data_IF_522761141924
#
_entry.id   IF_522761141924
#
_cell.length_a   1.000
_cell.length_b   1.000
_cell.length_c   1.000
_cell.angle_alpha   90.00
_cell.angle_beta   90.00
_cell.angle_gamma   90.00
#
_symmetry.space_group_name_H-M   'P 1'
#
loop_
_entity.id
_entity.type
_entity.pdbx_description
1 polymer ?
#
# COMPACT_ATOMS: atom_id res chain seq x y z
N UNK A 1 12.79 50.79 -39.99
CA UNK A 1 11.14 51.04 -38.75
C UNK A 1 11.45 49.49 -37.89
N UNK A 2 11.73 49.31 -36.95
CA UNK A 2 11.35 49.50 -35.42
C UNK A 2 10.17 48.73 -35.50
N UNK A 3 9.54 48.45 -34.14
CA UNK A 3 10.07 47.34 -32.92
C UNK A 3 8.49 46.86 -32.12
N UNK A 4 8.92 45.52 -31.80
CA UNK A 4 9.69 45.04 -30.75
C UNK A 4 9.48 43.80 -30.55
N UNK A 5 9.81 42.96 -29.92
CA UNK A 5 9.28 41.61 -28.77
C UNK A 5 8.38 41.28 -27.98
N UNK A 6 8.18 40.16 -27.18
CA UNK A 6 7.80 40.73 -25.46
C UNK A 6 7.54 38.91 -25.28
N UNK A 7 8.66 38.49 -23.88
CA UNK A 7 7.86 37.39 -22.87
C UNK A 7 6.25 37.88 -22.41
N UNK A 8 5.73 36.75 -21.64
CA UNK A 8 5.26 36.75 -20.58
C UNK A 8 4.98 35.67 -19.78
N UNK A 9 6.17 35.82 -18.66
CA UNK A 9 6.12 34.91 -17.32
C UNK A 9 4.68 35.58 -16.60
N UNK A 10 3.96 34.27 -16.46
CA UNK A 10 3.16 34.33 -14.98
C UNK A 10 3.52 33.86 -13.73
N UNK A 11 3.89 34.45 -12.76
CA UNK A 11 4.51 34.40 -11.30
C UNK A 11 3.07 35.44 -10.47
N UNK A 12 2.34 34.84 -9.52
CA UNK A 12 1.11 35.10 -8.80
C UNK A 12 1.84 35.72 -7.48
N UNK A 13 2.58 36.65 -7.56
CA UNK A 13 2.51 37.00 -5.91
C UNK A 13 1.81 38.05 -5.29
N UNK A 14 1.27 38.01 -4.45
CA UNK A 14 -0.14 39.11 -3.54
C UNK A 14 0.62 39.42 -2.25
N UNK A 15 1.54 40.48 -2.07
CA UNK A 15 1.70 40.95 -0.64
C UNK A 15 1.37 42.10 -0.30
N UNK A 16 1.82 42.78 0.85
CA UNK A 16 1.22 43.86 1.92
C UNK A 16 -0.21 44.10 2.27
N UNK A 17 -0.58 44.87 3.05
CA UNK A 17 0.43 44.96 4.46
C UNK A 17 -0.26 45.25 6.08
N UNK A 18 0.76 45.41 7.17
CA UNK A 18 0.78 45.87 8.49
C UNK A 18 -0.91 46.36 9.15
N UNK A 19 -1.16 46.06 10.28
CA UNK A 19 -0.98 46.76 11.26
C UNK A 19 -1.15 46.24 12.50
N UNK A 20 -0.92 46.99 13.47
CA UNK A 20 -1.29 46.33 15.13
C UNK A 20 -2.29 46.68 16.15
N UNK A 21 -2.81 46.07 16.93
CA UNK A 21 -4.05 46.71 18.37
C UNK A 21 -3.61 46.02 19.56
N UNK A 22 -2.63 45.55 19.98
CA UNK A 22 -2.97 46.58 21.50
C UNK A 22 -3.83 46.08 22.62
N UNK A 23 -2.95 46.09 23.82
CA UNK A 23 -3.49 45.15 25.22
C UNK A 23 -4.34 46.50 25.47
N UNK A 24 -5.41 45.51 26.39
CA UNK A 24 -5.86 46.87 27.68
C UNK A 24 -6.16 45.70 29.06
N UNK A 25 -6.11 46.63 29.97
CA UNK A 25 -5.78 45.73 31.25
C UNK A 25 -6.78 45.25 32.17
N UNK A 26 -6.56 44.32 33.12
CA UNK A 26 -6.95 43.93 34.30
C UNK A 26 -8.46 44.02 35.11
N UNK A 27 -8.95 43.55 35.04
CA UNK A 27 -9.64 43.34 35.89
C UNK A 27 -9.78 42.42 37.67
N UNK A 28 -8.79 43.03 38.03
CA UNK A 28 -8.94 42.13 39.93
C UNK A 28 -10.29 42.07 40.59
N UNK A 29 -10.91 41.18 40.78
CA UNK A 29 -11.93 41.13 41.89
C UNK A 29 -12.09 40.39 43.13
N UNK A 30 -12.03 41.15 44.58
CA UNK A 30 -12.02 40.90 45.73
C UNK A 30 -12.62 39.94 46.64
N UNK A 31 -12.29 38.90 46.97
CA UNK A 31 -12.81 37.87 47.92
C UNK A 31 -13.62 38.09 48.78
N UNK A 32 -14.90 37.88 49.18
CA UNK A 32 -15.45 37.23 50.03
C UNK A 32 -16.19 36.26 50.63
N UNK A 33 -16.54 35.83 51.62
CA UNK A 33 -15.98 35.97 53.09
C UNK A 33 -15.60 34.71 53.88
N UNK A 34 -15.03 34.46 54.93
CA UNK A 34 -14.53 33.65 55.73
C UNK A 34 -15.79 33.14 57.25
N UNK A 35 -16.68 32.28 56.81
CA UNK A 35 -17.59 31.73 57.83
C UNK A 35 -16.63 30.57 58.66
N UNK A 36 -17.02 30.98 60.15
CA UNK A 36 -16.31 30.24 61.11
C UNK A 36 -17.35 29.23 61.89
N UNK A 37 -17.10 27.89 62.33
CA UNK A 37 -17.06 26.47 62.05
C UNK A 37 -18.59 25.89 62.22
N UNK A 38 -18.62 24.96 61.82
CA UNK A 38 -20.23 23.75 62.41
C UNK A 38 -19.49 22.30 62.87
N UNK A 39 -20.34 22.11 64.17
CA UNK A 39 -19.94 21.25 64.83
C UNK A 39 -19.77 19.17 64.45
N UNK A 40 -18.63 18.98 65.16
CA UNK A 40 -18.21 17.46 64.51
C UNK A 40 -19.36 17.00 65.03
N UNK A 41 -20.00 15.87 64.14
CA UNK A 41 -20.72 14.71 64.52
C UNK A 41 -19.55 13.20 63.86
N UNK A 42 -19.41 12.18 64.68
CA UNK A 42 -18.84 11.26 64.40
C UNK A 42 -18.62 10.14 63.00
N UNK A 43 -17.94 10.81 61.98
CA UNK A 43 -17.67 10.26 60.76
C UNK A 43 -17.68 8.30 60.92
N UNK A 44 -18.61 7.73 60.12
CA UNK A 44 -17.64 5.91 60.00
C UNK A 44 -16.48 5.69 59.58
N UNK A 45 -15.73 4.58 59.88
CA UNK A 45 -14.72 4.26 59.81
C UNK A 45 -14.36 4.33 58.47
N UNK A 46 -13.19 5.19 57.66
CA UNK A 46 -12.81 4.94 56.27
C UNK A 46 -12.31 3.70 55.61
N UNK A 47 -13.10 2.97 55.09
CA UNK A 47 -12.68 1.54 54.26
C UNK A 47 -11.49 1.77 53.66
N UNK A 48 -10.83 1.14 54.12
CA UNK A 48 -9.00 1.26 53.00
C UNK A 48 -9.70 1.17 51.49
N UNK A 49 -9.05 2.35 50.99
CA UNK A 49 -9.02 1.88 49.35
C UNK A 49 -7.71 0.27 49.25
N UNK A 50 -8.87 -0.72 49.02
CA UNK A 50 -8.52 -1.77 48.08
C UNK A 50 -7.47 -1.26 46.97
N UNK A 51 -6.29 -1.60 46.85
CA UNK A 51 -5.01 -1.09 45.82
C UNK A 51 -6.21 -1.77 45.05
N UNK A 52 -6.64 -0.57 44.06
CA UNK A 52 -7.12 -0.69 42.52
C UNK A 52 -5.80 -0.58 41.73
N UNK A 53 -5.41 -2.35 41.54
CA UNK A 53 -4.45 -2.33 40.24
C UNK A 53 -5.03 -2.70 39.41
N UNK A 54 -5.42 -1.21 38.85
CA UNK A 54 -6.06 -0.61 37.70
C UNK A 54 -5.43 -1.33 36.23
N UNK A 55 -5.42 -2.29 35.67
CA UNK A 55 -4.91 -2.66 34.38
C UNK A 55 -5.99 -1.87 33.72
N UNK A 56 -5.47 -0.95 32.29
CA UNK A 56 -6.20 0.06 31.84
C UNK A 56 -7.60 -0.49 31.01
N UNK A 57 -8.54 -0.31 31.12
CA UNK A 57 -9.60 -0.66 30.57
C UNK A 57 -9.85 -0.70 29.00
N UNK A 58 -10.79 -1.77 28.47
CA UNK A 58 -10.55 -1.06 26.87
C UNK A 58 -11.01 0.08 26.62
N UNK A 59 -11.91 0.90 27.32
CA UNK A 59 -13.01 2.17 27.32
C UNK A 59 -11.85 2.89 27.24
N UNK A 60 -10.72 2.92 27.77
CA UNK A 60 -9.72 4.21 28.48
C UNK A 60 -9.07 4.01 27.18
N UNK A 61 -8.28 2.90 27.51
CA UNK A 61 -7.58 2.64 26.06
C UNK A 61 -8.04 3.12 24.47
N UNK A 62 -9.04 2.51 24.25
CA UNK A 62 -10.00 2.71 23.06
C UNK A 62 -9.75 4.80 23.19
N UNK A 63 -10.40 5.65 23.87
CA UNK A 63 -10.49 6.66 24.07
C UNK A 63 -8.85 7.33 23.88
N UNK A 64 -8.06 6.86 24.45
CA UNK A 64 -6.63 7.12 24.51
C UNK A 64 -6.05 7.23 23.06
N UNK A 65 -6.30 5.80 22.33
CA UNK A 65 -6.01 5.37 21.03
C UNK A 65 -6.84 6.43 19.97
N UNK A 66 -7.90 6.58 20.19
CA UNK A 66 -9.17 7.60 19.22
C UNK A 66 -8.23 8.87 19.19
N UNK A 67 -7.28 9.34 20.35
CA UNK A 67 -6.77 11.03 20.49
C UNK A 67 -5.41 10.57 19.42
N UNK A 68 -5.09 9.94 19.53
CA UNK A 68 -3.50 9.55 19.15
C UNK A 68 -3.68 9.60 17.61
N UNK A 69 -5.16 8.97 16.64
CA UNK A 69 -5.82 9.01 15.56
C UNK A 69 -6.15 10.21 15.31
N UNK A 70 -7.03 10.97 16.26
CA UNK A 70 -7.43 12.55 15.69
C UNK A 70 -5.95 13.22 15.24
N UNK A 71 -5.33 13.25 16.10
CA UNK A 71 -3.84 14.06 15.75
C UNK A 71 -3.07 13.27 14.74
N UNK A 72 -3.10 12.18 14.53
CA UNK A 72 -2.08 11.60 13.30
C UNK A 72 -3.06 12.58 11.73
N UNK A 73 -4.73 12.03 11.81
CA UNK A 73 -5.39 12.84 10.43
C UNK A 73 -5.21 14.14 10.71
N UNK A 74 -5.06 14.77 11.66
CA UNK A 74 -5.09 16.45 11.84
C UNK A 74 -3.36 16.50 11.16
N UNK A 75 -2.89 15.65 11.63
CA UNK A 75 -1.29 16.49 11.06
C UNK A 75 -1.34 16.04 9.87
N UNK A 76 -1.43 14.53 9.02
CA UNK A 76 -1.96 14.12 7.69
C UNK A 76 -2.98 15.56 6.73
N UNK A 77 -4.22 16.34 7.64
CA UNK A 77 -4.38 17.67 7.14
C UNK A 77 -3.96 18.95 7.25
N UNK A 78 -3.14 19.20 8.18
CA UNK A 78 -2.26 20.50 8.26
C UNK A 78 -1.09 20.81 8.09
N UNK A 79 -0.43 19.27 7.18
CA UNK A 79 1.14 18.91 6.67
C UNK A 79 1.68 19.35 8.27
N UNK A 80 1.61 18.62 9.08
CA UNK A 80 2.22 18.64 10.46
C UNK A 80 3.22 17.66 11.10
N UNK A 81 4.53 17.61 10.54
CA UNK A 81 5.72 16.55 10.84
C UNK A 81 5.62 16.58 12.29
N UNK A 82 5.61 17.79 13.23
CA UNK A 82 5.68 17.50 14.19
C UNK A 82 4.82 16.94 14.85
N UNK A 83 3.00 17.11 14.53
CA UNK A 83 2.13 16.57 15.22
C UNK A 83 2.18 15.30 14.89
N UNK A 84 2.94 14.53 13.74
CA UNK A 84 2.66 13.50 13.59
C UNK A 84 3.96 12.43 14.16
N UNK A 85 4.97 13.12 14.60
CA UNK A 85 6.21 12.88 15.34
C UNK A 85 5.74 12.32 17.24
N UNK A 86 4.76 13.26 17.09
CA UNK A 86 4.11 13.64 18.41
C UNK A 86 3.33 12.44 19.05
N UNK A 87 2.53 11.33 17.85
CA UNK A 87 1.87 10.12 17.78
C UNK A 87 2.44 9.27 17.32
N UNK A 88 3.50 9.05 16.85
CA UNK A 88 4.52 8.37 16.63
C UNK A 88 5.20 7.60 17.35
N UNK A 89 5.51 6.48 17.34
CA UNK A 89 7.23 5.79 18.41
C UNK A 89 8.48 6.41 17.76
N UNK A 90 9.06 7.18 18.78
CA UNK A 90 9.90 7.71 18.43
C UNK A 90 11.53 6.97 19.00
N UNK A 91 10.96 5.92 19.24
CA UNK A 91 12.33 4.93 19.90
C UNK A 91 12.06 3.70 18.74
N UNK A 92 11.27 3.37 18.08
CA UNK A 92 11.29 2.26 17.20
C UNK A 92 11.56 3.04 15.85
N UNK A 93 12.51 2.90 15.12
CA UNK A 93 13.34 4.20 14.53
C UNK A 93 13.00 3.46 12.91
N UNK A 94 13.12 1.98 12.63
CA UNK A 94 12.52 1.63 11.57
C UNK A 94 10.87 1.81 11.14
N UNK A 95 10.14 1.90 12.47
CA UNK A 95 8.59 1.91 12.27
C UNK A 95 8.53 3.58 11.57
N UNK A 96 9.01 4.64 12.84
CA UNK A 96 9.10 5.80 12.67
C UNK A 96 9.30 6.64 10.67
N UNK A 97 10.57 5.57 10.27
CA UNK A 97 11.03 6.27 9.07
C UNK A 97 9.84 5.64 8.39
N UNK A 98 9.28 4.50 8.30
CA UNK A 98 7.95 3.59 7.45
C UNK A 98 6.81 5.06 7.62
N UNK A 99 6.26 5.52 8.59
CA UNK A 99 5.38 6.57 8.72
C UNK A 99 5.39 8.01 8.60
N UNK A 100 7.06 8.18 8.64
CA UNK A 100 7.51 9.80 7.82
C UNK A 100 7.56 9.91 6.43
N UNK A 101 8.12 8.56 5.80
CA UNK A 101 8.15 7.80 4.22
C UNK A 101 6.57 8.24 3.79
N UNK A 102 5.83 7.32 4.58
CA UNK A 102 4.05 7.23 3.59
C UNK A 102 3.50 8.81 3.70
N UNK A 103 3.78 10.00 4.63
CA UNK A 103 2.97 10.48 5.12
C UNK A 103 4.55 11.93 3.77
N UNK A 104 5.45 11.87 3.74
CA UNK A 104 5.87 12.85 3.05
C UNK A 104 5.75 11.88 1.33
N UNK A 105 5.12 11.21 1.12
CA UNK A 105 4.90 10.59 -0.30
C UNK A 105 3.39 11.06 -0.51
N UNK A 106 2.18 10.94 0.78
CA UNK A 106 1.14 11.65 0.76
C UNK A 106 1.41 13.36 0.40
N UNK A 107 2.40 13.99 0.82
CA UNK A 107 2.07 15.34 1.34
C UNK A 107 3.01 15.78 -0.61
N UNK A 108 2.83 15.16 -1.35
CA UNK A 108 3.97 15.02 -2.69
C UNK A 108 3.37 14.73 -3.57
N UNK A 109 2.01 13.99 -3.61
CA UNK A 109 1.36 13.23 -4.07
C UNK A 109 0.23 14.59 -5.52
N UNK A 110 -0.73 13.92 -6.22
CA UNK A 110 -1.65 14.72 -6.79
C UNK A 110 -2.84 14.73 -5.68
N UNK A 111 -2.49 13.77 -4.43
CA UNK A 111 -3.95 13.94 -3.80
C UNK A 111 -3.73 15.15 -1.92
N UNK A 112 -2.27 15.67 -2.32
CA UNK A 112 -2.20 16.56 -1.47
C UNK A 112 -3.21 17.95 -1.19
N UNK A 113 -3.61 18.38 0.07
CA UNK A 113 -4.35 19.28 0.06
C UNK A 113 -5.96 18.77 0.14
N UNK A 114 -6.00 17.24 -0.45
CA UNK A 114 -7.45 16.83 -0.24
C UNK A 114 -7.48 16.45 1.46
N UNK A 115 -8.60 16.40 1.73
CA UNK A 115 -8.57 15.92 3.50
C UNK A 115 -9.12 14.65 3.21
N UNK A 116 -7.42 14.08 4.40
CA UNK A 116 -7.42 13.14 4.90
C UNK A 116 -8.78 12.76 5.13
N UNK A 117 -8.80 11.53 5.75
CA UNK A 117 -10.52 11.11 6.66
C UNK A 117 -10.38 10.69 8.04
N UNK A 118 -12.13 11.14 8.32
CA UNK A 118 -11.90 10.77 9.84
C UNK A 118 -11.47 9.13 9.32
N UNK A 119 -10.69 8.84 10.89
CA UNK A 119 -10.25 7.53 11.55
C UNK A 119 -11.29 7.58 12.62
N UNK A 120 -11.93 5.83 12.95
CA UNK A 120 -12.23 6.08 14.42
C UNK A 120 -12.50 4.37 14.71
N UNK A 121 -11.77 4.05 15.91
CA UNK A 121 -11.71 3.20 16.84
C UNK A 121 -13.06 2.14 17.00
N UNK A 122 -12.44 0.72 16.74
CA UNK A 122 -14.27 0.24 16.80
C UNK A 122 -13.95 -0.88 18.04
N UNK A 123 -12.81 -1.53 18.18
CA UNK A 123 -12.43 -2.30 18.71
C UNK A 123 -11.02 -2.18 19.40
N UNK A 124 -10.08 -2.63 20.94
CA UNK A 124 -8.81 -2.45 21.10
C UNK A 124 -8.63 -4.00 21.83
N UNK A 125 -8.03 -5.05 21.25
CA UNK A 125 -7.11 -6.09 21.76
C UNK A 125 -5.90 -5.97 22.30
N UNK A 126 -5.52 -6.67 23.41
CA UNK A 126 -4.46 -6.45 24.35
C UNK A 126 -3.26 -7.23 23.56
N UNK A 127 -2.23 -7.27 23.45
CA UNK A 127 -1.04 -7.96 22.81
C UNK A 127 -0.24 -7.73 23.59
N UNK A 128 1.23 -9.14 23.05
CA UNK A 128 2.11 -9.13 24.74
C UNK A 128 3.19 -7.72 24.66
N UNK A 129 4.15 -7.47 25.57
CA UNK A 129 4.90 -6.43 25.78
C UNK A 129 3.95 -5.22 25.98
N UNK A 130 2.87 -5.13 25.94
CA UNK A 130 2.60 -3.37 26.41
C UNK A 130 1.60 -2.82 25.14
N UNK A 131 1.81 -3.93 24.43
CA UNK A 131 1.24 -3.11 22.65
C UNK A 131 -0.45 -3.54 23.23
N UNK A 132 -1.00 -2.86 22.22
CA UNK A 132 -2.59 -2.97 21.98
C UNK A 132 -2.93 -2.53 20.78
N UNK A 133 -3.19 -4.09 19.47
CA UNK A 133 -4.39 -3.51 18.59
C UNK A 133 -5.36 -2.60 18.57
N UNK A 134 -5.61 -1.97 17.81
CA UNK A 134 -6.83 -1.37 17.50
C UNK A 134 -7.68 -1.44 15.96
N UNK A 135 -8.59 -2.04 15.83
CA UNK A 135 -9.29 -1.74 14.54
C UNK A 135 -9.64 -0.76 14.25
N UNK A 136 -9.87 -0.37 13.04
CA UNK A 136 -10.14 0.98 12.49
C UNK A 136 -10.95 1.16 11.91
N UNK A 137 -11.91 2.24 12.01
CA UNK A 137 -12.24 2.57 10.49
C UNK A 137 -12.23 4.15 9.77
N UNK A 138 -11.38 3.74 8.19
CA UNK A 138 -10.71 4.22 7.62
C UNK A 138 -11.89 4.47 6.73
N UNK A 139 -12.60 5.61 6.41
CA UNK A 139 -14.04 6.25 5.47
C UNK A 139 -14.77 4.94 4.84
N UNK A 140 -14.80 3.93 5.71
CA UNK A 140 -15.05 2.83 5.14
C UNK A 140 -14.40 1.54 4.83
N UNK A 141 -13.53 1.81 4.89
CA UNK A 141 -12.21 0.46 5.11
C UNK A 141 -11.94 0.25 6.29
N UNK A 142 -11.40 -1.14 6.66
CA UNK A 142 -10.79 -1.30 8.17
C UNK A 142 -9.20 -1.17 7.63
N UNK A 143 -8.80 -0.80 9.14
CA UNK A 143 -7.02 -1.14 9.15
C UNK A 143 -6.78 -1.32 10.65
N UNK A 144 -5.96 -2.47 10.86
CA UNK A 144 -5.80 -2.80 12.08
C UNK A 144 -3.90 -2.49 12.00
N UNK A 145 -4.19 -1.43 13.62
CA UNK A 145 -2.47 -0.68 14.26
C UNK A 145 -2.28 -1.20 15.38
N UNK A 146 -1.22 -1.31 15.73
CA UNK A 146 -0.39 -1.10 17.07
C UNK A 146 -0.33 -0.27 17.62
N UNK A 147 -0.59 0.41 19.26
CA UNK A 147 -0.17 1.27 19.80
C UNK A 147 0.09 1.12 21.21
N UNK A 148 0.69 1.77 21.65
CA UNK A 148 1.38 1.33 23.50
C UNK A 148 1.07 2.48 23.83
N UNK A 149 0.96 2.85 25.39
CA UNK A 149 1.45 3.67 26.36
C UNK A 149 2.81 4.28 26.35
N UNK A 150 3.23 5.70 26.66
CA UNK A 150 4.52 5.91 27.12
C UNK A 150 4.25 6.51 28.04
N UNK A 151 5.56 6.23 29.30
CA UNK A 151 5.92 6.57 30.42
C UNK A 151 5.04 8.50 31.05
N UNK A 152 4.80 9.13 30.28
CA UNK A 152 4.31 9.88 30.17
C UNK A 152 2.64 9.92 29.80
N UNK A 153 2.18 8.77 29.80
CA UNK A 153 0.75 8.13 29.95
C UNK A 153 0.05 8.71 28.10
N UNK A 154 1.03 8.84 27.05
CA UNK A 154 0.54 9.51 25.72
C UNK A 154 0.41 7.62 24.78
N UNK A 155 -0.80 8.18 24.11
CA UNK A 155 -0.97 6.87 23.47
C UNK A 155 0.19 7.31 22.11
N UNK A 156 1.11 6.11 21.75
CA UNK A 156 1.75 6.20 20.09
C UNK A 156 1.18 5.21 19.23
N UNK A 157 0.96 5.29 18.21
CA UNK A 157 1.30 3.99 16.97
C UNK A 157 2.47 3.73 17.09
N UNK A 158 2.69 2.44 16.83
CA UNK A 158 3.99 1.47 17.38
C UNK A 158 3.89 0.15 16.79
N UNK A 159 5.23 -0.54 16.13
CA UNK A 159 5.23 -1.78 16.50
C UNK A 159 6.63 -2.87 16.91
N UNK A 160 6.20 -4.01 17.48
CA UNK A 160 7.39 -4.47 17.86
C UNK A 160 8.61 -4.67 17.53
N UNK A 161 9.52 -4.72 18.26
CA UNK A 161 11.03 -4.53 17.54
C UNK A 161 11.17 -6.15 16.71
N UNK A 162 12.39 -6.77 16.61
CA UNK A 162 13.12 -8.16 16.09
C UNK A 162 13.29 -9.24 16.94
N UNK A 163 13.21 -8.90 18.52
CA UNK A 163 13.51 -9.15 19.45
C UNK A 163 12.07 -9.17 20.05
N UNK A 164 10.87 -8.88 19.91
CA UNK A 164 9.77 -8.62 20.51
C UNK A 164 8.66 -9.44 19.61
N UNK A 165 8.70 -10.08 18.72
CA UNK A 165 8.50 -10.96 17.64
C UNK A 165 8.20 -12.22 18.35
N UNK A 166 9.05 -12.96 18.97
CA UNK A 166 9.45 -14.02 19.27
C UNK A 166 9.89 -15.18 18.88
N UNK A 167 9.97 -16.18 18.79
CA UNK A 167 10.75 -17.08 18.12
C UNK A 167 10.33 -17.23 16.64
N UNK A 168 11.50 -17.65 15.65
CA UNK A 168 11.19 -17.66 14.12
C UNK A 168 10.66 -18.86 14.05
N UNK A 169 9.37 -19.21 13.65
CA UNK A 169 8.98 -20.34 12.82
C UNK A 169 9.33 -20.43 11.65
N UNK A 170 9.19 -21.63 11.11
CA UNK A 170 9.25 -22.46 10.33
C UNK A 170 8.24 -23.54 9.85
N UNK A 171 7.50 -22.89 8.69
CA UNK A 171 6.61 -24.41 8.42
C UNK A 171 6.90 -24.48 6.97
N UNK A 172 6.74 -26.43 6.72
CA UNK A 172 7.65 -26.77 5.32
C UNK A 172 6.72 -27.55 5.32
N UNK A 173 5.94 -27.63 4.02
CA UNK A 173 5.21 -28.74 2.86
C UNK A 173 5.91 -28.86 1.43
N UNK A 174 5.03 -29.27 0.56
CA UNK A 174 6.17 -29.96 -0.68
C UNK A 174 6.57 -28.91 -1.37
N UNK A 175 5.82 -27.49 -1.35
CA UNK A 175 5.69 -26.47 -2.54
C UNK A 175 6.31 -25.69 -2.30
N UNK A 176 6.39 -24.91 -0.68
CA UNK A 176 6.91 -23.95 -0.05
C UNK A 176 7.15 -23.96 1.47
N UNK A 177 8.23 -22.94 2.11
CA UNK A 177 8.46 -22.87 3.18
C UNK A 177 7.97 -21.78 3.72
N UNK A 178 7.26 -21.61 4.40
CA UNK A 178 6.51 -20.16 5.40
C UNK A 178 7.57 -20.16 6.62
N UNK A 179 7.91 -19.01 6.61
CA UNK A 179 9.03 -18.50 7.42
C UNK A 179 8.16 -17.15 8.25
N UNK A 180 7.92 -17.43 9.72
CA UNK A 180 7.05 -16.46 10.03
C UNK A 180 8.08 -16.28 11.66
N UNK A 181 6.85 -15.75 12.45
CA UNK A 181 7.11 -15.35 13.59
C UNK A 181 6.07 -15.76 15.01
N UNK A 182 6.78 -15.90 16.38
CA UNK A 182 5.41 -16.47 16.98
C UNK A 182 3.95 -15.26 16.95
N UNK A 183 4.47 -13.76 16.67
CA UNK A 183 3.73 -12.75 16.96
C UNK A 183 2.64 -12.70 16.07
N UNK A 184 2.85 -13.76 14.73
CA UNK A 184 1.70 -13.60 13.75
C UNK A 184 1.05 -15.25 13.65
N UNK A 185 1.65 -16.11 14.62
CA UNK A 185 0.89 -17.90 14.79
C UNK A 185 -0.48 -17.85 14.19
N UNK A 186 -1.23 -16.65 14.73
CA UNK A 186 -2.95 -17.12 14.50
C UNK A 186 -3.13 -15.92 13.15
N UNK A 187 -2.28 -16.67 12.10
CA UNK A 187 -3.05 -16.26 10.75
C UNK A 187 -1.93 -17.35 10.14
N UNK A 188 -1.14 -18.03 10.74
CA UNK A 188 0.10 -18.95 9.47
C UNK A 188 -1.04 -20.43 9.05
N UNK A 189 -2.28 -20.86 9.70
CA UNK A 189 -2.57 -21.84 8.89
C UNK A 189 -3.55 -20.84 7.79
N UNK A 190 -3.78 -20.06 7.89
CA UNK A 190 -5.03 -19.02 6.48
C UNK A 190 -4.07 -18.41 5.56
N UNK A 191 -2.50 -18.24 5.98
CA UNK A 191 -1.44 -17.55 4.94
C UNK A 191 -1.34 -19.10 4.32
N UNK A 192 -1.26 -20.22 4.71
CA UNK A 192 -0.44 -21.26 4.30
C UNK A 192 -1.65 -21.84 3.38
N UNK A 193 -2.69 -22.09 3.20
CA UNK A 193 -3.98 -22.26 2.74
C UNK A 193 -4.37 -21.21 1.48
N UNK A 194 -4.03 -19.99 1.77
CA UNK A 194 -4.11 -19.19 0.67
C UNK A 194 -3.35 -18.98 -0.21
N UNK A 195 -1.69 -18.86 0.17
CA UNK A 195 -0.77 -19.26 -0.58
C UNK A 195 -0.96 -20.75 -1.78
N UNK A 196 -1.29 -21.88 -0.60
CA UNK A 196 -1.19 -23.01 -1.60
C UNK A 196 -2.68 -22.58 -3.10
N UNK A 197 -3.38 -22.17 -2.27
CA UNK A 197 -4.42 -21.81 -3.31
C UNK A 197 -4.44 -21.31 -4.80
N UNK A 198 -3.96 -19.86 -4.46
CA UNK A 198 -2.96 -18.65 -4.86
C UNK A 198 -2.15 -19.62 -5.90
N UNK A 199 -1.39 -20.25 -5.72
CA UNK A 199 -0.46 -21.33 -6.58
C UNK A 199 -0.97 -21.87 -7.56
N UNK A 200 -2.07 -22.98 -7.19
CA UNK A 200 -3.01 -23.78 -8.00
C UNK A 200 -3.54 -22.48 -9.04
N UNK A 201 -4.41 -21.48 -8.89
CA UNK A 201 -4.84 -20.86 -9.87
C UNK A 201 -4.25 -20.18 -10.62
N UNK A 202 -2.79 -19.54 -10.48
CA UNK A 202 -1.81 -19.48 -11.42
C UNK A 202 -1.12 -20.75 -11.83
N UNK A 203 -1.06 -21.71 -11.26
CA UNK A 203 -0.72 -22.87 -12.62
C UNK A 203 -1.79 -23.78 -13.09
N UNK A 204 -3.40 -23.32 -12.61
CA UNK A 204 -4.56 -23.62 -13.86
C UNK A 204 -4.48 -22.59 -15.01
N UNK A 205 -4.43 -21.40 -14.34
CA UNK A 205 -4.45 -20.32 -15.72
C UNK A 205 -3.09 -20.39 -16.58
N UNK A 206 -2.05 -20.43 -16.31
CA UNK A 206 -1.00 -20.73 -17.09
C UNK A 206 -0.80 -21.82 -17.53
N UNK A 207 -1.40 -22.83 -17.31
CA UNK A 207 -0.96 -23.95 -18.00
C UNK A 207 0.41 -25.07 -17.53
N UNK A 208 1.47 -24.02 -16.66
CA UNK A 208 2.49 -24.83 -16.12
C UNK A 208 2.94 -24.78 -15.19
N UNK A 209 3.55 -25.92 -14.63
CA UNK A 209 3.72 -25.99 -12.99
C UNK A 209 5.45 -25.77 -13.13
N UNK A 210 6.08 -24.58 -12.24
CA UNK A 210 7.68 -24.87 -12.02
C UNK A 210 8.05 -25.57 -10.84
N UNK A 211 8.66 -26.58 -11.08
CA UNK A 211 9.32 -27.55 -10.33
C UNK A 211 9.78 -26.76 -9.00
N UNK A 212 10.14 -25.51 -9.09
CA UNK A 212 10.78 -25.64 -7.36
C UNK A 212 10.23 -24.72 -6.49
N UNK A 213 10.58 -25.61 -5.15
CA UNK A 213 10.15 -25.01 -4.08
C UNK A 213 10.63 -23.18 -3.97
N UNK A 214 9.25 -22.44 -3.06
CA UNK A 214 9.75 -21.27 -3.07
C UNK A 214 9.87 -20.94 -1.58
N UNK A 215 10.39 -19.59 -1.43
CA UNK A 215 10.29 -19.24 0.34
C UNK A 215 8.73 -18.32 -0.04
N UNK A 216 7.95 -18.21 1.31
CA UNK A 216 7.49 -16.89 1.86
C UNK A 216 7.36 -16.87 2.98
N UNK A 217 7.52 -15.25 3.33
CA UNK A 217 8.43 -14.56 4.59
C UNK A 217 7.17 -13.76 4.97
N UNK A 218 6.77 -14.03 5.80
CA UNK A 218 5.53 -13.56 6.73
C UNK A 218 5.79 -12.51 7.80
N UNK A 219 5.75 -11.58 7.52
CA UNK A 219 6.63 -10.17 8.23
C UNK A 219 5.57 -9.14 9.11
N UNK A 220 5.68 -9.38 10.08
CA UNK A 220 4.47 -8.73 11.40
C UNK A 220 5.05 -7.49 11.48
N UNK A 221 6.40 -6.74 10.70
CA UNK A 221 6.38 -5.28 11.02
C UNK A 221 7.44 -5.02 9.71
N UNK A 222 7.84 -3.97 9.41
CA UNK A 222 8.23 -3.21 8.73
C UNK A 222 9.74 -3.25 8.92
N UNK A 223 10.44 -3.49 10.27
CA UNK A 223 11.93 -3.30 10.41
C UNK A 223 12.66 -4.53 10.51
N UNK A 224 11.69 -5.84 10.03
CA UNK A 224 12.97 -7.30 9.75
C UNK A 224 13.92 -6.65 8.75
N UNK A 225 15.12 -6.99 8.19
CA UNK A 225 16.02 -6.65 8.15
C UNK A 225 16.24 -7.75 6.30
N UNK A 226 16.50 -7.03 5.70
CA UNK A 226 16.73 -5.92 5.26
C UNK A 226 15.53 -5.12 4.83
N UNK A 227 15.40 -3.81 5.22
CA UNK A 227 14.42 -2.98 4.48
C UNK A 227 13.99 -3.32 2.94
N UNK A 228 12.41 -2.87 3.10
CA UNK A 228 11.83 -3.43 1.97
C UNK A 228 11.01 -2.13 1.35
N UNK A 229 10.17 -1.91 0.43
CA UNK A 229 9.24 -0.70 -0.24
C UNK A 229 8.23 -0.62 0.85
N UNK A 230 7.71 0.19 1.15
CA UNK A 230 6.53 0.67 2.42
C UNK A 230 5.60 0.68 1.95
N UNK A 231 5.06 0.40 -0.02
CA UNK A 231 3.83 0.60 -0.21
C UNK A 231 3.68 -0.44 -1.11
N UNK A 232 4.35 -1.64 -0.97
CA UNK A 232 3.51 -3.18 -1.18
C UNK A 232 3.68 -3.98 0.09
N UNK A 233 1.96 -5.03 -0.66
CA UNK A 233 1.59 -5.44 0.09
C UNK A 233 2.06 -7.00 0.68
N UNK A 234 2.32 -7.45 -0.49
CA UNK A 234 3.54 -8.70 -0.85
C UNK A 234 4.45 -8.29 -2.42
N UNK A 235 5.62 -8.69 -2.17
CA UNK A 235 5.87 -8.70 -3.29
C UNK A 235 6.97 -10.04 -3.71
N UNK A 236 6.95 -10.26 -5.25
CA UNK A 236 8.48 -11.38 -5.25
C UNK A 236 9.38 -11.01 -5.01
N UNK A 237 10.62 -11.69 -5.36
CA UNK A 237 11.47 -11.64 -5.83
C UNK A 237 12.78 -12.54 -5.78
N UNK A 238 13.35 -13.11 -7.24
CA UNK A 238 13.44 -13.75 -8.20
C UNK A 238 15.69 -14.05 -7.38
N UNK A 239 15.38 -15.42 -6.95
CA UNK A 239 16.73 -15.93 -6.62
C UNK A 239 17.66 -16.00 -7.99
N UNK A 240 18.88 -15.71 -7.47
CA UNK A 240 20.10 -16.53 -8.38
C UNK A 240 19.54 -17.60 -8.79
N UNK A 241 18.83 -18.65 -7.34
CA UNK A 241 19.05 -19.94 -7.61
C UNK A 241 17.22 -20.03 -7.41
N UNK A 242 16.50 -20.91 -7.99
CA UNK A 242 15.23 -21.46 -8.04
C UNK A 242 14.83 -21.49 -6.32
N UNK A 243 15.72 -22.20 -5.68
CA UNK A 243 15.12 -22.52 -4.12
C UNK A 243 15.82 -21.14 -3.37
N UNK A 244 16.27 -19.76 -3.69
CA UNK A 244 16.36 -18.42 -3.43
C UNK A 244 14.99 -17.65 -3.68
N UNK A 245 14.20 -18.43 -4.32
CA UNK A 245 12.78 -17.65 -4.73
C UNK A 245 12.16 -17.45 -3.33
N UNK A 246 11.52 -16.01 -3.15
CA UNK A 246 10.67 -15.41 -2.04
C UNK A 246 9.35 -14.50 -2.65
N UNK A 247 8.35 -15.05 -2.26
CA UNK A 247 7.53 -14.24 -1.63
C UNK A 247 7.36 -13.41 0.23
N UNK A 248 7.85 -12.45 -0.14
CA UNK A 248 7.74 -11.49 1.12
C UNK A 248 6.15 -10.74 0.61
N UNK A 249 5.49 -11.20 2.38
CA UNK A 249 4.34 -10.64 3.10
C UNK A 249 4.00 -9.94 3.71
N UNK A 250 3.44 -8.98 4.19
CA UNK A 250 3.32 -8.02 4.85
C UNK A 250 2.11 -8.78 5.72
N UNK A 251 2.05 -9.46 7.01
CA UNK A 251 1.58 -9.70 7.95
C UNK A 251 0.21 -8.77 8.15
N UNK A 252 -1.06 -9.42 8.27
CA UNK A 252 -2.54 -8.74 8.81
C UNK A 252 -1.89 -8.69 10.28
N UNK A 253 -3.17 -7.38 10.34
CA UNK A 253 -2.59 -6.75 12.20
C UNK A 253 -1.19 -5.60 12.17
N UNK A 254 -0.37 -5.73 10.56
CA UNK A 254 0.84 -4.89 10.76
C UNK A 254 0.41 -3.30 10.25
N UNK A 255 1.06 -2.35 10.63
CA UNK A 255 0.97 -0.91 10.26
C UNK A 255 1.06 -0.93 9.03
N UNK A 256 2.23 -2.17 8.17
CA UNK A 256 2.81 -2.24 7.18
C UNK A 256 1.69 -2.69 6.04
N UNK A 257 0.33 -3.68 6.57
CA UNK A 257 -0.57 -4.45 5.92
C UNK A 257 -1.30 -3.30 5.20
N UNK A 258 -1.36 -1.95 6.07
CA UNK A 258 -2.25 -0.65 5.36
C UNK A 258 -4.02 -1.46 5.72
N UNK A 259 -4.63 -1.24 4.73
CA UNK A 259 -6.56 -1.04 4.71
C UNK A 259 -7.27 -2.25 4.03
N UNK A 260 -8.40 -2.98 4.20
CA UNK A 260 -8.61 -3.90 3.66
C UNK A 260 -10.17 -3.46 3.56
N UNK A 261 -11.28 -3.97 2.67
CA UNK A 261 -12.74 -4.01 2.27
C UNK A 261 -13.26 -4.69 3.56
N UNK A 262 -13.57 -4.48 4.59
CA UNK A 262 -14.45 -5.15 5.80
C UNK A 262 -15.48 -5.90 5.49
N UNK A 263 -15.80 -5.81 4.37
CA UNK A 263 -16.83 -7.20 3.84
C UNK A 263 -16.71 -7.62 2.86
N UNK A 264 -15.42 -7.99 2.33
CA UNK A 264 -14.63 -8.71 1.74
C UNK A 264 -13.66 -9.07 2.35
N UNK A 265 -12.92 -8.19 3.71
CA UNK A 265 -11.78 -9.20 4.30
C UNK A 265 -10.51 -9.14 4.01
N UNK A 266 -9.45 -9.56 4.93
CA UNK A 266 -8.03 -8.62 4.21
C UNK A 266 -7.36 -9.90 3.45
N UNK A 267 -8.31 -11.18 3.93
CA UNK A 267 -8.54 -12.41 3.29
C UNK A 267 -8.29 -12.71 1.39
N UNK A 268 -9.53 -11.26 1.31
CA UNK A 268 -9.57 -11.39 -0.72
C UNK A 268 -8.72 -10.74 -1.28
N UNK A 269 -8.82 -9.34 -0.36
CA UNK A 269 -7.62 -8.18 -1.08
C UNK A 269 -6.48 -9.17 -1.19
N UNK A 270 -5.74 -10.14 0.30
CA UNK A 270 -4.31 -10.62 0.23
C UNK A 270 -4.09 -11.38 -0.53
N UNK A 271 -5.26 -12.46 -0.92
CA UNK A 271 -5.75 -13.27 -2.18
C UNK A 271 -4.84 -13.44 -3.17
N UNK A 272 -5.31 -12.23 -3.90
CA UNK A 272 -5.39 -10.95 -5.52
C UNK A 272 -3.80 -10.95 -5.49
N UNK A 273 -3.46 -10.12 -4.38
CA UNK A 273 -2.23 -9.58 -4.26
C UNK A 273 -1.15 -11.11 -4.10
N UNK A 274 -1.22 -11.97 -3.83
CA UNK A 274 -0.65 -13.07 -3.61
C UNK A 274 -0.41 -14.10 -5.25
N UNK A 275 -1.59 -13.89 -5.17
CA UNK A 275 -2.15 -14.77 -6.77
C UNK A 275 -0.86 -13.57 -8.10
N UNK A 276 -0.78 -12.06 -7.59
CA UNK A 276 -0.13 -11.25 -8.84
C UNK A 276 1.78 -11.81 -8.47
N UNK A 277 1.91 -11.98 -7.25
CA UNK A 277 3.15 -12.15 -7.23
C UNK A 277 3.77 -13.98 -7.47
N UNK A 278 2.66 -14.82 -7.25
CA UNK A 278 3.13 -16.13 -7.75
C UNK A 278 3.26 -16.02 -8.91
N UNK A 279 2.45 -15.10 -10.27
CA UNK A 279 2.63 -14.81 -11.26
C UNK A 279 3.86 -14.57 -11.71
N UNK A 280 4.54 -13.63 -10.83
CA UNK A 280 5.65 -13.36 -11.40
C UNK A 280 6.64 -14.26 -11.12
N UNK A 281 6.65 -15.46 -10.33
CA UNK A 281 7.19 -16.83 -9.85
C UNK A 281 7.28 -17.48 -11.27
N UNK A 282 5.92 -17.65 -11.34
CA UNK A 282 5.56 -18.66 -12.57
C UNK A 282 6.25 -18.27 -13.79
N UNK A 283 6.18 -17.17 -14.02
CA UNK A 283 6.73 -17.03 -15.34
C UNK A 283 8.26 -16.89 -15.47
N UNK A 284 8.60 -16.52 -14.53
CA UNK A 284 10.49 -16.35 -14.10
C UNK A 284 11.02 -17.96 -14.15
N UNK A 285 10.29 -18.89 -13.51
CA UNK A 285 10.34 -20.19 -13.96
C UNK A 285 10.30 -21.28 -14.63
N UNK A 286 8.77 -21.17 -15.22
CA UNK A 286 8.01 -21.93 -16.17
C UNK A 286 8.48 -21.77 -17.91
N UNK A 287 8.27 -20.08 -18.14
CA UNK A 287 8.27 -19.11 -19.41
C UNK A 287 9.17 -18.91 -19.56
N UNK A 288 10.60 -18.13 -18.59
CA UNK A 288 11.23 -17.37 -19.12
C UNK A 288 12.43 -17.19 -20.06
N UNK A 289 13.18 -18.56 -19.80
CA UNK A 289 13.83 -19.53 -21.20
C UNK A 289 13.20 -19.18 -22.87
N UNK A 290 11.89 -19.33 -22.94
CA UNK A 290 11.66 -19.71 -24.25
C UNK A 290 10.92 -17.93 -24.40
N UNK A 291 10.68 -17.44 -23.70
CA UNK A 291 9.92 -16.10 -24.05
C UNK A 291 10.38 -14.33 -23.64
N UNK A 292 10.41 -12.99 -24.34
CA UNK A 292 10.90 -12.44 -23.51
C UNK A 292 9.55 -11.44 -22.89
N UNK A 293 9.01 -11.39 -21.46
CA UNK A 293 8.09 -10.58 -21.13
C UNK A 293 8.76 -9.03 -21.22
N UNK A 294 8.46 -7.79 -21.30
CA UNK A 294 9.09 -6.73 -21.08
C UNK A 294 7.91 -6.35 -20.18
N UNK A 295 8.17 -4.97 -19.61
CA UNK A 295 7.27 -4.48 -17.80
C UNK A 295 6.10 -4.96 -18.46
N UNK A 296 5.15 -4.20 -18.83
CA UNK A 296 3.91 -4.35 -19.00
C UNK A 296 2.92 -6.16 -19.31
N UNK A 297 3.93 -6.51 -19.95
CA UNK A 297 4.04 -7.80 -19.99
C UNK A 297 3.75 -8.53 -18.48
N UNK A 298 4.90 -8.21 -17.81
CA UNK A 298 5.06 -9.38 -16.58
C UNK A 298 3.76 -8.89 -15.49
N UNK A 299 3.75 -7.44 -15.62
CA UNK A 299 2.90 -6.67 -14.23
C UNK A 299 0.88 -7.01 -14.96
N UNK A 300 0.89 -6.97 -16.61
CA UNK A 300 -0.66 -7.32 -17.02
C UNK A 300 -0.90 -8.38 -16.43
N UNK A 301 0.04 -9.52 -17.28
CA UNK A 301 -0.16 -10.96 -16.98
C UNK A 301 -0.74 -10.98 -15.87
N UNK A 302 0.15 -10.94 -14.62
CA UNK A 302 -0.01 -10.92 -13.35
C UNK A 302 -1.31 -9.99 -12.67
N UNK A 303 -1.65 -8.87 -13.22
CA UNK A 303 -2.97 -8.15 -12.49
C UNK A 303 -3.97 -9.03 -13.54
N UNK A 304 -3.54 -9.56 -15.04
CA UNK A 304 -4.78 -10.37 -15.21
C UNK A 304 -4.90 -11.92 -14.72
N UNK A 305 -3.78 -12.84 -14.11
CA UNK A 305 -4.42 -13.93 -13.66
C UNK A 305 -4.68 -13.77 -12.00
N UNK A 306 -4.23 -12.44 -11.28
CA UNK A 306 -5.19 -12.37 -10.30
C UNK A 306 -6.50 -11.26 -10.42
N UNK A 307 -7.39 -11.28 -11.57
CA UNK A 307 -8.48 -10.86 -11.77
C UNK A 307 -8.65 -9.23 -11.61
N UNK A 308 -7.41 -8.13 -11.36
CA UNK A 308 -7.42 -7.09 -10.64
C UNK A 308 -7.41 -5.94 -12.37
N UNK A 309 -8.42 -6.03 -13.00
CA UNK A 309 -8.72 -4.39 -13.90
C UNK A 309 -8.57 -3.50 -13.75
N UNK A 310 -8.48 -3.14 -12.22
CA UNK A 310 -8.25 -1.70 -11.87
C UNK A 310 -9.77 -0.60 -12.22
N UNK A 311 -10.64 -1.58 -12.88
CA UNK A 311 -11.67 -1.38 -13.32
C UNK A 311 -12.50 0.82 -13.22
N UNK A 312 -12.49 0.95 -12.20
CA UNK A 312 -12.96 2.32 -12.14
C UNK A 312 -11.34 3.52 -12.37
N UNK A 313 -10.70 3.47 -12.50
CA UNK A 313 -8.96 4.03 -12.46
C UNK A 313 -9.05 4.31 -14.06
N UNK A 314 -9.34 2.92 -14.46
CA UNK A 314 -9.50 2.46 -15.88
C UNK A 314 -10.56 3.29 -17.20
N UNK A 315 -11.52 3.11 -16.52
CA UNK A 315 -13.23 4.03 -16.71
C UNK A 315 -13.18 5.18 -16.82
N UNK A 316 -12.47 5.55 -15.52
CA UNK A 316 -12.52 7.09 -15.58
C UNK A 316 -11.37 7.61 -16.53
N UNK A 317 -10.21 7.33 -16.55
CA UNK A 317 -9.09 7.30 -17.70
C UNK A 317 -9.50 7.49 -19.03
N UNK A 318 -10.30 6.88 -19.64
CA UNK A 318 -11.09 6.59 -21.07
C UNK A 318 -11.75 7.13 -21.19
N UNK A 319 -13.20 7.82 -20.23
CA UNK A 319 -14.01 8.80 -20.21
C UNK A 319 -13.03 10.06 -20.56
N UNK A 320 -11.91 10.06 -20.09
CA UNK A 320 -10.93 11.62 -19.75
C UNK A 320 -10.13 12.06 -20.93
N UNK A 321 -10.06 10.50 -22.30
CA UNK A 321 -8.96 10.36 -23.18
C UNK A 321 -7.54 9.95 -22.40
N UNK A 322 -7.70 10.12 -20.91
CA UNK A 322 -6.37 9.94 -20.49
C UNK A 322 -5.61 8.39 -20.53
N UNK A 323 -5.66 7.89 -21.87
CA UNK A 323 -4.73 6.35 -22.14
C UNK A 323 -3.80 6.75 -22.37
N UNK A 324 -3.30 5.74 -21.44
CA UNK A 324 -1.00 5.79 -21.27
C UNK A 324 -1.02 4.81 -22.45
N UNK A 325 -0.17 5.60 -23.74
CA UNK A 325 0.11 4.23 -24.91
C UNK A 325 1.24 3.19 -24.22
N UNK A 326 1.19 2.60 -25.65
CA UNK A 326 2.06 1.00 -25.51
C UNK A 326 3.32 1.44 -25.35
N UNK A 327 3.78 2.33 -26.19
CA UNK A 327 5.29 3.28 -26.64
C UNK A 327 5.02 4.81 -26.86
N UNK A 328 5.78 5.90 -26.05
CA UNK A 328 6.01 7.02 -26.07
C UNK A 328 6.39 7.22 -27.84
N UNK A 329 5.28 7.98 -28.53
CA UNK A 329 5.63 8.37 -30.06
C UNK A 329 7.18 9.59 -30.32
N UNK A 330 7.46 10.54 -28.71
CA UNK A 330 8.27 11.10 -28.51
C UNK A 330 9.53 10.77 -28.29
N UNK A 331 9.36 9.58 -27.91
CA UNK A 331 11.01 8.57 -27.17
C UNK A 331 11.60 9.42 -26.47
N UNK A 332 10.99 10.54 -25.66
CA UNK A 332 12.02 11.20 -24.53
C UNK A 332 13.17 10.57 -23.48
N UNK A 333 13.52 10.93 -22.74
CA UNK A 333 14.43 10.19 -21.87
C UNK A 333 13.87 9.72 -20.57
N UNK A 334 12.67 10.46 -19.79
CA UNK A 334 11.54 9.38 -19.52
C UNK A 334 10.26 9.04 -20.06
N UNK A 335 10.00 8.05 -20.73
CA UNK A 335 8.63 7.92 -21.32
C UNK A 335 7.65 7.66 -20.49
N UNK A 336 6.20 8.49 -20.99
CA UNK A 336 5.25 8.09 -20.26
C UNK A 336 4.78 6.92 -20.82
N UNK A 337 4.94 5.83 -20.74
CA UNK A 337 4.11 4.45 -21.90
C UNK A 337 4.81 3.53 -21.05
N UNK A 338 3.95 2.03 -21.57
CA UNK A 338 3.88 0.93 -20.66
C UNK A 338 5.25 0.21 -20.77
N UNK A 339 5.39 0.42 -22.04
CA UNK A 339 7.01 -0.06 -22.61
C UNK A 339 8.04 -0.20 -21.43
N UNK A 340 7.83 1.31 -20.72
CA UNK A 340 8.75 1.52 -19.66
C UNK A 340 8.04 1.78 -18.35
N UNK A 341 6.90 0.98 -18.07
CA UNK A 341 6.35 1.27 -16.62
C UNK A 341 6.50 1.46 -15.21
N UNK A 342 8.00 0.51 -15.08
CA UNK A 342 8.57 0.33 -14.00
C UNK A 342 9.26 1.65 -13.77
N UNK A 343 9.69 2.64 -14.74
CA UNK A 343 10.04 4.01 -14.85
C UNK A 343 9.36 5.08 -14.68
N UNK A 344 8.40 4.98 -14.54
CA UNK A 344 6.91 5.62 -14.28
C UNK A 344 7.08 6.35 -13.42
N UNK A 345 7.01 7.95 -13.12
CA UNK A 345 7.00 8.78 -11.80
C UNK A 345 5.63 9.04 -11.67
N UNK A 346 4.84 9.13 -12.34
CA UNK A 346 3.11 9.62 -12.24
C UNK A 346 2.51 8.40 -12.85
N UNK A 347 1.16 8.05 -11.95
CA UNK A 347 0.20 7.47 -12.87
C UNK A 347 0.69 6.09 -13.08
N UNK A 348 1.76 5.90 -12.27
CA UNK A 348 1.65 4.10 -12.40
C UNK A 348 0.75 3.39 -12.40
N UNK A 349 -0.10 3.15 -10.81
CA UNK A 349 -1.42 2.59 -10.49
C UNK A 349 -2.42 2.44 -11.69
N UNK A 350 -2.43 3.39 -12.54
CA UNK A 350 -3.26 3.48 -13.08
C UNK A 350 -2.63 2.18 -14.99
N UNK A 351 -1.09 2.90 -14.90
CA UNK A 351 -0.14 1.71 -15.75
C UNK A 351 -0.53 0.11 -15.89
N UNK A 352 -0.84 0.08 -14.49
CA UNK A 352 -1.00 -1.56 -13.91
C UNK A 352 -2.41 -1.93 -14.90
N UNK A 353 -3.16 -1.45 -14.64
CA UNK A 353 -4.21 -1.44 -14.79
C UNK A 353 -4.96 -1.15 -16.78
N UNK A 354 -4.03 -0.36 -17.17
CA UNK A 354 -3.58 -0.61 -18.48
C UNK A 354 -2.63 -1.93 -18.98
N UNK A 355 -1.93 -2.19 -18.51
CA UNK A 355 -1.16 -3.68 -18.56
C UNK A 355 -2.54 -4.19 -18.60
N UNK A 356 -3.33 -4.65 -17.51
CA UNK A 356 -4.12 -5.61 -17.45
C UNK A 356 -4.85 -5.61 -19.02
N UNK A 357 -5.26 -4.70 -18.77
CA UNK A 357 -6.34 -4.38 -20.33
C UNK A 357 -5.66 -4.76 -21.38
N UNK A 358 -4.87 -4.66 -21.84
CA UNK A 358 -3.67 -5.09 -23.09
C UNK A 358 -4.04 -6.83 -22.91
N UNK A 359 -3.51 -7.24 -21.64
CA UNK A 359 -3.53 -8.91 -21.36
C UNK A 359 -4.57 -9.44 -21.93
N UNK A 360 -6.12 -8.52 -21.16
CA UNK A 360 -7.24 -9.12 -21.56
C UNK A 360 -7.61 -9.08 -23.31
N UNK A 361 -7.54 -8.20 -23.75
CA UNK A 361 -7.94 -7.37 -24.98
C UNK A 361 -6.87 -8.79 -25.53
N UNK A 362 -5.85 -8.91 -25.95
CA UNK A 362 -5.21 -9.91 -26.66
C UNK A 362 -5.24 -11.19 -26.30
N UNK A 363 -6.11 -12.05 -25.07
CA UNK A 363 -6.74 -13.24 -24.31
C UNK A 363 -8.07 -13.33 -25.45
N UNK A 364 -9.05 -12.09 -25.54
CA UNK A 364 -10.30 -12.06 -25.82
C UNK A 364 -10.22 -12.48 -27.74
N UNK A 365 -9.26 -11.25 -28.19
CA UNK A 365 -9.15 -11.19 -29.88
C UNK A 365 -8.30 -11.83 -30.24
N UNK A 366 -7.08 -12.43 -29.99
CA UNK A 366 -5.91 -13.18 -30.26
C UNK A 366 -6.07 -14.60 -30.14
N UNK A 367 -6.70 -15.23 -28.76
CA UNK A 367 -7.00 -17.28 -29.03
C UNK A 367 -6.16 -17.27 -28.01
N UNK A 368 -6.96 -16.58 -26.59
CA UNK A 368 -6.72 -17.25 -25.37
C UNK A 368 -5.06 -16.61 -24.93
N UNK A 369 -4.77 -17.00 -23.77
CA UNK A 369 -3.16 -17.01 -23.39
C UNK A 369 -2.27 -17.25 -24.28
N UNK A 370 -2.55 -18.49 -25.45
CA UNK A 370 -1.87 -18.79 -26.41
C UNK A 370 -1.46 -17.53 -26.95
N UNK A 371 -2.44 -16.52 -27.59
CA UNK A 371 -2.15 -15.52 -28.32
C UNK A 371 -1.28 -14.67 -26.96
N UNK A 372 -1.38 -14.30 -25.79
CA UNK A 372 -0.05 -13.86 -25.60
C UNK A 372 1.54 -14.52 -25.57
N UNK A 373 1.20 -15.53 -25.31
CA UNK A 373 2.59 -16.68 -25.04
C UNK A 373 3.33 -16.37 -26.82
N UNK A 374 2.53 -16.14 -28.25
CA UNK A 374 2.88 -16.34 -29.10
C UNK A 374 3.10 -14.72 -29.10
N UNK A 375 3.18 -13.93 -29.04
CA UNK A 375 2.99 -12.49 -29.05
C UNK A 375 4.77 -12.46 -28.03
N UNK A 376 5.25 -12.84 -26.78
CA UNK A 376 6.01 -12.91 -26.15
C UNK A 376 7.19 -13.75 -26.88
N UNK A 377 6.91 -14.89 -27.60
CA UNK A 377 8.05 -15.47 -28.19
C UNK A 377 8.36 -14.52 -30.05
N UNK A 378 7.74 -13.62 -30.34
CA UNK A 378 7.89 -12.46 -31.58
C UNK A 378 8.70 -11.75 -30.84
N UNK A 379 8.36 -10.92 -29.26
CA UNK A 379 8.81 -9.63 -28.89
C UNK A 379 10.62 -10.63 -28.45
N UNK A 380 10.27 -11.49 -28.12
CA UNK A 380 11.93 -12.06 -28.01
C UNK A 380 12.70 -12.64 -29.18
N UNK A 381 12.25 -12.71 -30.22
CA UNK A 381 12.88 -13.21 -31.49
C UNK A 381 13.30 -11.77 -32.65
N UNK A 382 12.33 -10.23 -31.88
CA UNK A 382 12.28 -9.22 -32.53
C UNK A 382 13.51 -8.42 -32.05
N UNK A 383 14.15 -7.83 -32.89
CA UNK A 383 15.77 -6.87 -31.96
C UNK A 383 14.81 -5.35 -32.38
N UNK A 384 15.28 -4.64 -31.59
CA UNK A 384 15.17 -3.13 -31.04
C UNK A 384 14.29 -2.85 -29.88
N UNK A 385 13.65 -1.50 -29.62
CA UNK A 385 12.83 -0.96 -28.94
C UNK A 385 12.16 0.05 -29.78
N UNK A 386 10.65 0.41 -29.17
CA UNK A 386 9.62 1.38 -29.17
C UNK A 386 9.03 0.81 -30.83
N UNK A 387 8.50 1.39 -31.69
CA UNK A 387 7.30 1.58 -32.35
C UNK A 387 7.77 0.21 -33.34
N UNK A 388 9.00 0.59 -34.14
CA UNK A 388 8.95 -0.48 -34.99
C UNK A 388 9.54 -1.74 -34.54
N UNK A 389 10.03 -2.02 -33.53
CA UNK A 389 10.14 -3.17 -32.54
C UNK A 389 8.85 -4.23 -32.48
N UNK A 390 7.97 -3.10 -32.21
CA UNK A 390 6.07 -3.73 -31.67
C UNK A 390 5.84 -4.01 -33.05
N UNK A 391 5.82 -3.35 -34.17
CA UNK A 391 5.18 -3.39 -35.56
C UNK A 391 5.59 -4.76 -35.60
N UNK A 392 6.85 -4.79 -35.95
CA UNK A 392 7.51 -6.04 -36.26
C UNK A 392 6.75 -7.69 -35.31
N UNK A 393 6.90 -7.00 -34.16
CA UNK A 393 6.64 -8.08 -33.00
C UNK A 393 5.16 -8.59 -33.39
N UNK A 394 4.25 -7.80 -33.36
CA UNK A 394 2.63 -7.96 -33.78
C UNK A 394 2.45 -8.35 -35.21
N UNK A 395 3.24 -8.20 -36.07
CA UNK A 395 3.48 -8.94 -37.53
C UNK A 395 3.46 -9.83 -37.44
N UNK A 396 4.85 -10.24 -36.46
CA UNK A 396 5.03 -11.73 -36.86
C UNK A 396 3.95 -12.57 -35.97
N UNK A 397 3.54 -11.84 -34.83
CA UNK A 397 2.44 -12.40 -34.03
C UNK A 397 1.00 -13.11 -34.39
N UNK A 398 0.89 -11.85 -35.27
CA UNK A 398 -0.96 -11.45 -35.36
C UNK A 398 -1.16 -11.27 -36.69
N UNK A 399 0.01 -10.71 -37.10
CA UNK A 399 -0.29 -10.56 -39.02
C UNK A 399 -1.00 -9.03 -38.72
N UNK A 400 -0.78 -8.23 -38.12
CA UNK A 400 -1.34 -6.98 -37.65
C UNK A 400 -0.19 -5.56 -37.62
N UNK A 401 -0.11 -4.58 -38.04
CA UNK A 401 0.81 -3.28 -37.81
C UNK A 401 0.49 -2.96 -36.20
N UNK A 402 1.50 -2.36 -35.86
CA UNK A 402 1.01 -1.64 -34.30
C UNK A 402 -0.11 -0.56 -34.04
N UNK A 403 -0.16 0.25 -35.70
CA UNK A 403 -1.43 1.17 -35.87
C UNK A 403 -2.64 0.45 -35.46
N UNK A 404 -2.94 -0.62 -36.27
CA UNK A 404 -3.97 -1.51 -36.04
C UNK A 404 -4.12 -1.80 -34.71
N UNK A 405 -3.06 -2.74 -33.71
CA UNK A 405 -3.11 -3.22 -32.85
C UNK A 405 -3.71 -2.14 -31.69
N UNK A 406 -3.14 -0.89 -32.10
CA UNK A 406 -3.39 -0.09 -30.65
C UNK A 406 -4.74 0.57 -30.94
N UNK A 407 -5.01 1.00 -32.18
CA UNK A 407 -6.63 1.44 -32.71
C UNK A 407 -7.42 0.36 -32.35
N UNK A 408 -7.23 -0.80 -32.23
CA UNK A 408 -8.32 -2.07 -31.89
C UNK A 408 -8.32 -2.12 -30.21
N UNK A 409 -6.93 -2.19 -29.76
CA UNK A 409 -7.24 -1.97 -28.44
C UNK A 409 -7.59 -0.46 -27.86
N UNK A 410 -7.90 0.84 -28.12
CA UNK A 410 -8.41 1.94 -27.79
C UNK A 410 -9.86 1.90 -28.08
N UNK A 411 -9.99 0.68 -28.93
CA UNK A 411 -11.71 0.70 -29.35
C UNK A 411 -12.32 -0.26 -28.59
N UNK A 412 -11.72 -1.72 -28.14
CA UNK A 412 -12.09 -2.46 -27.16
C UNK A 412 -12.01 -1.85 -25.83
N UNK A 413 -11.50 -0.66 -25.28
CA UNK A 413 -11.22 -0.03 -24.07
C UNK A 413 -12.54 0.97 -23.96
N UNK A 414 -13.34 1.51 -24.88
CA UNK A 414 -14.67 2.23 -24.87
C UNK A 414 -15.58 1.23 -24.88
N UNK A 415 -15.41 0.10 -25.39
CA UNK A 415 -16.64 -1.11 -25.39
C UNK A 415 -16.50 -1.61 -24.10
N UNK A 416 -15.29 -2.01 -23.45
CA UNK A 416 -15.45 -2.98 -22.11
C UNK A 416 -15.26 -1.84 -20.49
N UNK A 417 -14.75 -0.33 -20.75
CA UNK A 417 -14.76 0.58 -19.45
C UNK A 417 -15.11 1.60 -19.61
#
# INVERSE_FOLDING_TARGET
MRRISWLILVAFVLAACTTPTSQSPTATVAPPPTAAPATNTPAPAPSEPTPVTGGLTPEAVAAGIQQALDSYVEAYNTNNVELLRSVVDQTNAPFRRLVEERFNTFQQSSFSGSRFGRMRVLEVKQREHGFWQAAIDDGGYRRDILFRQMEDGRWVMSEPTEEQLGAKIKIDNEYFTLNTYEWSAEVNEVIEDMVLRARQQVIDTLGRTPENKFNVYLRPIFGITPPVNPNSLAWYSAGSRPRNDRVDIFAPFSYAFGFYDPQAGWEEDLYGTIVHELTHWAYTRAFAQEYRITDWMSEGLAEYVSNNPRRNAVSAAVRMGRIIPLVDPNGGVRPQDMDHMTTLEVDRSLAYGFAYSLVAYIVETQGGLDGFWRFAAAVRDTPGTGIEFYDKALQKAFGMTYAEFDAGWRQWLQENY
#
